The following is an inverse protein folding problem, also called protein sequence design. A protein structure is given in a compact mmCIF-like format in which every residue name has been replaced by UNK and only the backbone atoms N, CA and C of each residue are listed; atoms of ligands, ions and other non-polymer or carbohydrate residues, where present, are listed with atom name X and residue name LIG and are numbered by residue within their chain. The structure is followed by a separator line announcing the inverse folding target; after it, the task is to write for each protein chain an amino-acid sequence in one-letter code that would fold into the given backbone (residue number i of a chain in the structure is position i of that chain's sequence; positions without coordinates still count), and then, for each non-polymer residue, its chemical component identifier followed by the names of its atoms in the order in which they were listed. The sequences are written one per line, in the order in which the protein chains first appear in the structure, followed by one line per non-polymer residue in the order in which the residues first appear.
data_IF_436968303305
#
_entry.id   IF_436968303305
#
_cell.length_a   1.000
_cell.length_b   1.000
_cell.length_c   1.000
_cell.angle_alpha   90.00
_cell.angle_beta   90.00
_cell.angle_gamma   90.00
#
_symmetry.space_group_name_H-M   'P 1'
#
loop_
_entity.id
_entity.type
_entity.pdbx_description
1 polymer ?
#
# COMPACT_ATOMS: atom_id res chain seq x y z
N UNK A 1 -7.19 0.98 5.53
CA UNK A 1 -6.87 0.30 4.19
C UNK A 1 -8.33 -0.96 4.71
N UNK A 2 -8.95 -0.48 3.55
CA UNK A 2 -10.06 -1.94 3.79
C UNK A 2 -9.56 -3.32 2.67
N UNK A 3 -8.48 -3.48 2.07
CA UNK A 3 -7.65 -4.33 1.33
C UNK A 3 -6.10 -4.65 2.04
N UNK A 4 -5.87 -5.72 1.52
CA UNK A 4 -4.28 -6.07 1.75
C UNK A 4 -3.59 -5.55 0.63
N UNK A 5 -3.99 -5.43 -0.69
CA UNK A 5 -3.93 -4.54 -2.05
C UNK A 5 -3.24 -2.93 -1.26
N UNK A 6 -4.78 -2.68 -0.71
CA UNK A 6 -4.65 -0.93 -0.19
C UNK A 6 -3.54 -0.75 0.61
N UNK A 7 -3.17 -1.98 1.82
CA UNK A 7 -2.32 -1.55 3.06
C UNK A 7 -0.89 -1.42 1.98
N UNK A 8 -0.49 -2.86 1.46
CA UNK A 8 0.79 -2.57 1.14
C UNK A 8 0.94 -1.51 0.32
N UNK A 9 0.76 -1.50 -0.96
CA UNK A 9 0.82 -0.37 -1.84
C UNK A 9 1.00 1.14 -1.31
N UNK A 10 -0.08 1.00 0.01
CA UNK A 10 0.17 2.73 0.74
C UNK A 10 1.24 2.78 1.45
N UNK A 11 1.93 1.86 1.76
CA UNK A 11 3.06 1.40 2.30
C UNK A 11 4.69 1.96 1.65
N UNK A 12 4.55 1.29 0.35
CA UNK A 12 4.92 1.08 -0.86
C UNK A 12 5.38 2.94 -1.23
N UNK A 13 4.26 3.16 -1.56
CA UNK A 13 3.65 4.31 -2.26
C UNK A 13 4.03 5.67 -1.23
N UNK A 14 3.75 5.41 0.06
CA UNK A 14 4.61 6.43 0.96
C UNK A 14 5.70 6.61 1.61
N UNK A 15 6.82 5.77 0.90
CA UNK A 15 8.09 5.94 0.68
C UNK A 15 8.93 7.27 -0.08
N UNK A 16 9.80 7.94 0.49
CA UNK A 16 10.09 9.04 -0.53
C UNK A 16 10.83 9.20 -1.39
N UNK A 17 11.70 7.67 -1.67
CA UNK A 17 12.23 7.47 -2.56
C UNK A 17 11.40 6.78 -3.71
N UNK A 18 10.32 6.43 -3.64
CA UNK A 18 9.14 5.70 -4.73
C UNK A 18 8.74 6.65 -5.44
N UNK A 19 8.95 6.89 -6.51
CA UNK A 19 8.27 7.11 -7.74
C UNK A 19 7.00 6.77 -8.23
N UNK A 20 6.91 5.48 -8.81
CA UNK A 20 6.04 5.13 -8.89
C UNK A 20 5.92 3.21 -8.58
N UNK A 21 4.66 2.85 -8.68
CA UNK A 21 4.22 1.19 -8.16
C UNK A 21 3.78 0.88 -9.18
N UNK A 22 4.28 -0.37 -9.49
CA UNK A 22 3.60 -1.33 -10.62
C UNK A 22 3.17 -2.08 -10.61
N UNK A 23 2.29 -2.41 -9.79
CA UNK A 23 1.25 -3.62 -9.69
C UNK A 23 0.73 -4.36 -10.72
N UNK A 24 1.44 -5.47 -10.94
CA UNK A 24 0.55 -6.78 -11.87
C UNK A 24 -0.22 -7.62 -11.45
N UNK A 25 -1.18 -7.78 -12.22
CA UNK A 25 -2.65 -8.75 -11.96
C UNK A 25 -3.54 -9.18 -13.00
N UNK A 26 -3.70 -10.16 -13.51
CA UNK A 26 -4.57 -10.38 -14.90
C UNK A 26 -6.41 -10.47 -13.96
N UNK A 27 -6.70 -9.74 -12.97
CA UNK A 27 -8.19 -9.95 -12.20
C UNK A 27 -8.47 -8.44 -12.06
N UNK A 28 -9.46 -8.19 -12.96
CA UNK A 28 -10.14 -6.95 -12.69
C UNK A 28 -10.40 -6.30 -11.56
N UNK A 29 -10.75 -7.11 -10.45
CA UNK A 29 -10.99 -7.00 -9.03
C UNK A 29 -10.34 -6.19 -8.30
N UNK A 30 -8.68 -7.00 -8.91
CA UNK A 30 -7.72 -6.48 -7.76
C UNK A 30 -7.28 -5.29 -8.66
N UNK A 31 -6.97 -5.07 -9.89
CA UNK A 31 -6.97 -3.66 -10.19
C UNK A 31 -7.56 -2.34 -9.62
N UNK A 32 -8.94 -2.71 -9.57
CA UNK A 32 -9.97 -2.41 -8.75
C UNK A 32 -9.21 -1.78 -6.89
N UNK A 33 -8.65 -2.67 -6.20
CA UNK A 33 -8.34 -2.95 -4.95
C UNK A 33 -6.93 -2.23 -5.18
N UNK A 34 -6.40 -1.86 -6.25
CA UNK A 34 -4.95 -1.46 -6.53
C UNK A 34 -5.23 -0.03 -6.60
N UNK A 35 -5.96 0.02 -7.48
CA UNK A 35 -6.59 1.90 -7.71
C UNK A 35 -6.66 2.36 -6.42
N UNK A 36 -7.83 1.60 -5.61
CA UNK A 36 -8.17 2.15 -4.18
C UNK A 36 -6.89 2.51 -3.31
N UNK A 37 -5.37 2.64 -3.39
CA UNK A 37 -4.26 2.39 -2.89
C UNK A 37 -3.84 4.08 -2.98
N UNK A 38 -4.25 4.59 -3.89
CA UNK A 38 -4.06 6.03 -4.53
C UNK A 38 -4.88 7.00 -4.22
N UNK A 39 -5.84 6.68 -3.22
CA UNK A 39 -6.61 7.53 -2.53
C UNK A 39 -7.08 7.67 -1.17
N UNK A 40 -7.03 9.18 -0.66
CA UNK A 40 -6.71 9.33 0.62
C UNK A 40 -5.36 9.54 1.41
N UNK A 41 -4.91 9.52 2.24
CA UNK A 41 -3.76 9.94 2.84
C UNK A 41 -2.69 8.90 2.70
N UNK A 42 -1.25 9.40 2.46
CA UNK A 42 -0.48 8.06 2.48
C UNK A 42 0.17 8.01 4.34
N UNK A 43 0.48 7.27 4.52
CA UNK A 43 1.45 7.04 5.75
C UNK A 43 2.87 7.38 5.66
N UNK A 44 3.06 8.33 6.78
CA UNK A 44 3.95 8.85 7.42
C UNK A 44 5.01 8.18 8.01
N UNK A 45 6.40 8.09 8.09
CA UNK A 45 7.29 7.12 8.28
C UNK A 45 7.21 6.73 9.42
N UNK A 46 6.14 7.28 10.80
CA UNK A 46 6.01 6.58 11.86
C UNK A 46 4.80 5.37 11.75
N UNK A 47 3.94 5.70 10.94
CA UNK A 47 2.90 4.81 10.51
C UNK A 47 3.50 3.41 9.63
N UNK A 48 4.45 4.14 8.83
CA UNK A 48 4.99 3.05 8.09
C UNK A 48 5.65 2.02 9.17
N UNK A 49 6.63 2.26 10.28
CA UNK A 49 6.99 1.60 10.99
C UNK A 49 6.10 1.07 12.22
N UNK A 50 5.25 1.35 11.93
CA UNK A 50 3.96 0.46 12.71
C UNK A 50 3.51 -0.48 11.98
N UNK A 51 3.11 -0.17 10.61
CA UNK A 51 2.75 -1.11 9.75
C UNK A 51 3.87 -1.95 9.75
N UNK A 52 5.07 -1.87 9.26
CA UNK A 52 5.81 -2.91 9.35
C UNK A 52 6.34 -3.76 10.85
N UNK A 53 5.86 -3.29 11.37
CA UNK A 53 5.90 -4.43 13.35
C UNK A 53 4.95 -4.69 12.77
N UNK A 54 3.50 -4.45 12.96
CA UNK A 54 2.42 -5.71 12.21
C UNK A 54 2.63 -7.15 11.36
N UNK A 55 2.97 -6.48 10.46
CA UNK A 55 3.81 -7.67 8.95
C UNK A 55 4.31 -8.40 10.10
N UNK A 56 5.49 -7.94 11.12
CA UNK A 56 6.74 -8.90 11.90
C UNK A 56 5.87 -9.56 12.61
N UNK A 57 4.61 -9.12 13.33
CA UNK A 57 3.86 -9.92 13.74
C UNK A 57 2.83 -11.05 13.68
N UNK A 58 2.85 -11.06 12.32
CA UNK A 58 1.90 -12.16 11.81
C UNK A 58 2.11 -13.31 11.62
#
# INVERSE_FOLDING_TARGET
AGTWAQFILKFILSHPSVTVAIPATTSVEHVRENLLAATGPLPDAAMRDQMAAYVRDL
#
